data_IF_556939986101
#
_entry.id   IF_556939986101
#
_cell.length_a   1.000
_cell.length_b   1.000
_cell.length_c   1.000
_cell.angle_alpha   90.00
_cell.angle_beta   90.00
_cell.angle_gamma   90.00
#
_symmetry.space_group_name_H-M   'P 1'
#
loop_
_entity.id
_entity.type
_entity.pdbx_description
1 polymer ?
#
# COMPACT_ATOMS: atom_id res chain seq x y z
N UNK A 1 -26.95 -11.63 15.37
CA UNK A 1 -26.44 -12.45 15.39
C UNK A 1 -25.52 -12.48 14.19
N UNK A 2 -24.08 -12.86 14.17
CA UNK A 2 -23.22 -11.89 12.82
C UNK A 2 -23.34 -12.85 11.82
N UNK A 3 -23.32 -12.57 10.75
CA UNK A 3 -23.17 -13.39 9.33
C UNK A 3 -22.13 -14.20 9.29
N UNK A 4 -21.66 -15.47 9.82
CA UNK A 4 -20.67 -16.58 9.39
C UNK A 4 -20.88 -16.88 7.78
N UNK A 5 -19.45 -16.06 7.31
CA UNK A 5 -19.05 -16.78 6.01
C UNK A 5 -18.81 -18.40 6.50
N UNK A 6 -18.86 -19.07 5.80
CA UNK A 6 -18.14 -20.95 5.92
C UNK A 6 -16.79 -20.79 5.94
N UNK A 7 -16.29 -22.10 6.06
CA UNK A 7 -14.37 -21.99 6.15
C UNK A 7 -14.21 -22.14 4.65
N UNK A 8 -13.34 -20.69 4.08
CA UNK A 8 -12.84 -20.74 3.18
C UNK A 8 -11.58 -21.79 3.11
N UNK A 9 -11.99 -22.98 2.42
CA UNK A 9 -11.03 -24.53 1.59
C UNK A 9 -10.34 -23.67 0.60
N UNK A 10 -10.56 -22.76 -0.49
CA UNK A 10 -10.22 -22.85 -1.34
C UNK A 10 -8.76 -21.94 -1.81
N UNK A 11 -7.84 -22.23 -2.28
CA UNK A 11 -6.78 -21.35 -2.16
C UNK A 11 -6.87 -20.88 -3.58
N UNK A 12 -6.97 -19.10 -3.10
CA UNK A 12 -6.94 -18.07 -4.53
C UNK A 12 -5.57 -17.63 -4.91
N UNK A 13 -5.23 -17.19 -6.15
CA UNK A 13 -4.20 -16.79 -6.86
C UNK A 13 -3.58 -15.84 -6.31
N UNK A 14 -4.88 -14.88 -6.56
CA UNK A 14 -4.67 -13.36 -5.71
C UNK A 14 -6.17 -12.75 -4.83
N UNK A 15 -5.32 -12.17 -3.57
CA UNK A 15 -6.39 -11.86 -2.64
C UNK A 15 -6.01 -10.25 -2.31
N UNK A 16 -6.83 -9.71 -2.70
CA UNK A 16 -7.05 -8.02 -2.35
C UNK A 16 -7.37 -7.87 -0.75
N UNK A 17 -6.76 -7.04 -0.07
CA UNK A 17 -7.34 -6.78 1.90
C UNK A 17 -7.44 -4.94 1.49
N UNK A 18 -7.54 -5.09 2.57
CA UNK A 18 -8.27 -3.42 3.01
C UNK A 18 -9.05 -3.54 4.22
N UNK A 19 -8.66 -2.08 5.23
CA UNK A 19 -8.99 -1.83 5.91
C UNK A 19 -10.02 -0.61 6.26
N UNK A 20 -11.48 -0.80 6.39
CA UNK A 20 -12.18 0.36 6.69
C UNK A 20 -12.62 0.86 7.47
N UNK A 21 -12.04 2.24 7.75
CA UNK A 21 -12.74 3.04 9.34
C UNK A 21 -14.18 3.59 9.25
N UNK A 22 -14.87 3.11 9.92
CA UNK A 22 -16.54 3.50 10.44
C UNK A 22 -16.57 3.98 11.86
N UNK A 23 -16.67 5.45 11.54
CA UNK A 23 -16.93 5.95 13.28
C UNK A 23 -15.18 5.72 14.22
N UNK A 24 -15.41 4.80 15.09
CA UNK A 24 -14.38 4.45 16.24
C UNK A 24 -14.04 3.32 15.84
N UNK A 25 -14.83 2.36 14.64
CA UNK A 25 -14.51 0.66 14.70
C UNK A 25 -13.46 0.59 12.93
N UNK A 26 -12.27 -0.51 12.85
CA UNK A 26 -12.51 -0.62 11.99
C UNK A 26 -12.49 -2.19 11.44
N UNK A 27 -13.62 -2.30 9.90
CA UNK A 27 -13.48 -3.62 9.38
C UNK A 27 -12.14 -3.76 8.39
N UNK A 28 -11.89 -4.78 8.84
CA UNK A 28 -10.83 -5.33 8.01
C UNK A 28 -11.64 -6.32 6.82
N UNK A 29 -11.38 -6.64 5.79
CA UNK A 29 -11.79 -7.38 4.43
C UNK A 29 -10.73 -7.92 3.21
N UNK A 30 -10.83 -9.11 3.02
CA UNK A 30 -10.19 -10.00 2.23
C UNK A 30 -11.33 -11.01 0.93
N UNK A 31 -10.98 -10.13 -0.34
CA UNK A 31 -11.75 -10.67 -1.62
C UNK A 31 -10.80 -11.01 -2.62
N UNK A 32 -11.50 -11.70 -3.30
CA UNK A 32 -10.55 -12.24 -4.87
C UNK A 32 -10.75 -10.63 -5.27
N UNK A 33 -9.98 -10.94 -6.15
CA UNK A 33 -9.95 -9.90 -7.80
C UNK A 33 -11.66 -9.83 -8.50
N UNK A 34 -12.65 -10.76 -8.27
CA UNK A 34 -13.51 -10.58 -8.73
C UNK A 34 -14.64 -10.05 -7.45
N UNK A 35 -14.26 -9.19 -6.34
CA UNK A 35 -14.99 -8.76 -5.36
C UNK A 35 -15.54 -9.69 -4.25
N UNK A 36 -15.70 -11.62 -4.34
CA UNK A 36 -16.24 -12.25 -3.64
C UNK A 36 -15.10 -12.04 -2.29
N UNK A 37 -15.84 -11.89 -1.45
CA UNK A 37 -15.77 -11.61 -0.20
C UNK A 37 -15.33 -13.05 0.47
N UNK A 38 -14.33 -12.98 0.97
CA UNK A 38 -13.69 -14.21 1.44
C UNK A 38 -14.05 -14.37 2.77
N UNK A 39 -13.61 -13.11 3.91
CA UNK A 39 -13.45 -13.13 5.32
C UNK A 39 -13.63 -11.36 5.38
N UNK A 40 -13.89 -11.42 6.88
CA UNK A 40 -13.82 -10.21 7.17
C UNK A 40 -13.51 -10.11 8.56
N UNK A 41 -13.20 -8.95 9.56
CA UNK A 41 -12.76 -8.96 11.05
C UNK A 41 -13.04 -7.39 11.29
N UNK A 42 -14.03 -7.23 12.57
CA UNK A 42 -14.05 -6.10 13.23
C UNK A 42 -12.88 -5.67 14.56
N UNK A 43 -12.40 -4.67 14.29
CA UNK A 43 -11.27 -4.43 14.81
C UNK A 43 -11.60 -2.75 15.54
N UNK A 44 -10.89 -2.29 17.15
CA UNK A 44 -10.65 -1.08 16.84
C UNK A 44 -9.89 -0.36 16.23
N UNK A 45 -8.98 -0.80 15.36
CA UNK A 45 -7.44 -0.26 14.84
C UNK A 45 -6.97 -1.77 13.79
N UNK A 46 -6.42 -1.18 12.88
CA UNK A 46 -5.66 -2.30 12.32
C UNK A 46 -4.12 -2.16 12.89
N UNK A 47 -4.24 -3.66 13.85
CA UNK A 47 -3.09 -4.30 14.37
C UNK A 47 -2.75 -5.33 13.71
N UNK A 48 -1.57 -6.26 14.18
CA UNK A 48 -0.89 -7.05 13.65
C UNK A 48 -1.73 -8.02 14.16
N UNK A 49 -1.98 -8.31 15.14
CA UNK A 49 -3.14 -9.62 15.64
C UNK A 49 -4.28 -9.28 15.27
N UNK A 50 -4.88 -8.01 14.32
CA UNK A 50 -6.07 -8.20 13.65
C UNK A 50 -6.34 -8.74 12.62
N UNK A 51 -5.23 -8.18 11.82
CA UNK A 51 -4.80 -9.34 10.47
C UNK A 51 -4.29 -10.70 10.21
N UNK A 52 -3.63 -10.79 11.23
CA UNK A 52 -3.46 -12.10 11.94
C UNK A 52 -4.57 -13.14 11.82
N UNK A 53 -5.45 -12.83 12.91
CA UNK A 53 -7.02 -13.02 12.76
C UNK A 53 -7.88 -13.31 11.68
N UNK A 54 -7.67 -12.26 10.67
CA UNK A 54 -8.35 -12.41 9.70
C UNK A 54 -7.64 -13.26 8.92
N UNK A 55 -6.16 -13.70 8.32
CA UNK A 55 -5.64 -14.11 7.38
C UNK A 55 -5.58 -15.69 8.26
N UNK A 56 -5.76 -15.89 9.35
CA UNK A 56 -6.04 -17.28 9.64
C UNK A 56 -6.31 -17.99 9.20
N UNK A 57 -7.73 -17.39 8.81
CA UNK A 57 -9.28 -18.26 8.46
C UNK A 57 -8.98 -18.48 6.57
N UNK A 58 -7.92 -18.00 5.87
CA UNK A 58 -8.56 -18.17 4.37
C UNK A 58 -6.81 -18.68 4.19
N UNK A 59 -6.90 -19.59 3.29
CA UNK A 59 -5.70 -20.39 2.65
C UNK A 59 -4.99 -19.25 2.42
N UNK A 60 -3.28 -19.20 2.24
CA UNK A 60 -2.18 -18.53 2.01
C UNK A 60 -2.65 -18.34 0.25
N UNK A 61 -2.33 -16.94 -0.26
CA UNK A 61 -2.80 -17.18 -1.72
C UNK A 61 -1.64 -16.85 -2.25
N UNK A 62 -0.80 -16.83 -3.50
CA UNK A 62 0.21 -16.39 -4.02
C UNK A 62 0.59 -15.20 -3.81
N UNK A 63 -0.14 -14.28 -4.11
CA UNK A 63 -0.20 -12.75 -4.45
C UNK A 63 -1.25 -11.93 -2.62
N UNK A 64 -0.70 -11.47 -2.19
CA UNK A 64 -1.77 -10.65 -1.86
C UNK A 64 -1.37 -8.85 -2.23
N UNK A 65 -2.75 -8.25 -3.03
CA UNK A 65 -2.37 -6.73 -2.75
C UNK A 65 -3.19 -5.63 -1.93
N UNK A 66 -2.33 -5.37 -1.19
CA UNK A 66 -2.43 -4.42 0.24
C UNK A 66 -1.84 -3.05 0.32
N UNK A 67 -2.40 -2.10 0.91
CA UNK A 67 -1.90 -0.80 0.86
C UNK A 67 -0.82 -0.22 1.85
N UNK A 68 -0.07 -1.46 2.68
CA UNK A 68 1.04 -2.15 3.14
C UNK A 68 1.33 -0.98 4.77
N UNK A 69 0.01 -0.75 5.35
CA UNK A 69 -0.01 -0.50 6.79
C UNK A 69 1.00 -1.54 7.70
N UNK A 70 1.89 -0.93 8.56
CA UNK A 70 3.11 -1.85 9.41
C UNK A 70 2.24 -2.89 10.29
N UNK A 71 0.96 -3.46 9.98
CA UNK A 71 0.69 -4.06 10.56
C UNK A 71 -0.23 -5.32 10.37
N UNK A 72 -0.51 -4.59 8.74
CA UNK A 72 -0.70 -6.43 8.16
C UNK A 72 0.51 -6.70 6.83
N UNK A 73 1.78 -6.13 7.35
CA UNK A 73 3.25 -6.63 6.85
C UNK A 73 3.49 -7.80 7.91
N UNK A 74 3.65 -7.50 8.90
CA UNK A 74 3.59 -8.30 10.36
C UNK A 74 3.11 -9.33 10.25
N UNK A 75 1.17 -9.41 9.83
CA UNK A 75 0.76 -10.46 9.80
C UNK A 75 1.24 -11.33 8.92
N UNK A 76 1.56 -10.79 7.53
CA UNK A 76 1.92 -11.74 6.48
C UNK A 76 3.30 -12.36 6.13
N UNK A 77 4.00 -11.75 7.34
CA UNK A 77 4.99 -12.69 7.41
C UNK A 77 4.52 -13.51 8.66
N UNK A 78 3.77 -13.75 9.68
CA UNK A 78 3.67 -14.61 10.24
C UNK A 78 2.52 -15.86 9.72
N UNK A 79 1.65 -15.37 8.90
CA UNK A 79 0.32 -16.21 8.43
C UNK A 79 0.86 -16.85 6.93
N UNK A 80 1.30 -15.80 6.27
CA UNK A 80 1.63 -16.31 5.24
C UNK A 80 3.06 -16.28 4.39
N UNK A 81 4.11 -16.21 4.77
CA UNK A 81 5.25 -16.00 4.91
C UNK A 81 6.03 -16.24 3.47
N UNK A 82 5.39 -17.27 2.68
CA UNK A 82 5.36 -16.89 1.14
C UNK A 82 4.98 -16.47 -0.16
N UNK A 83 3.78 -16.13 0.76
CA UNK A 83 2.83 -15.06 -0.22
C UNK A 83 3.99 -13.80 -0.90
N UNK A 84 3.26 -13.50 -1.83
CA UNK A 84 4.37 -12.58 -2.66
C UNK A 84 3.06 -10.91 -2.28
N UNK A 85 4.10 -9.95 -1.94
CA UNK A 85 3.31 -8.49 -1.81
C UNK A 85 3.00 -7.65 -3.08
N UNK A 86 1.89 -7.35 -3.54
CA UNK A 86 1.57 -6.04 -4.21
C UNK A 86 1.47 -4.66 -3.67
N UNK A 87 2.07 -4.33 -3.70
CA UNK A 87 2.07 -2.69 -2.86
C UNK A 87 0.53 -2.34 -4.05
N UNK A 88 -0.17 -1.79 -3.45
CA UNK A 88 -1.26 -0.97 -4.48
C UNK A 88 -0.49 0.00 -4.72
N UNK A 89 -0.40 0.28 -5.98
CA UNK A 89 0.23 1.42 -6.48
C UNK A 89 -0.51 2.97 -6.53
N UNK A 90 -1.93 3.17 -6.20
CA UNK A 90 -2.53 4.20 -5.87
C UNK A 90 -2.11 4.52 -4.48
N UNK A 91 -2.23 3.95 -3.63
CA UNK A 91 -1.58 3.96 -1.91
C UNK A 91 -0.55 4.46 -2.15
N UNK A 92 0.14 4.09 -3.22
CA UNK A 92 1.56 4.04 -3.28
C UNK A 92 2.31 5.93 -3.72
N UNK A 93 0.82 6.13 -4.94
CA UNK A 93 1.03 7.60 -5.29
C UNK A 93 0.33 8.39 -4.41
N UNK A 94 -0.51 8.13 -3.32
CA UNK A 94 -1.32 8.86 -2.36
C UNK A 94 -0.43 9.16 -1.20
N UNK A 95 0.64 8.41 -0.67
CA UNK A 95 1.50 8.26 0.09
C UNK A 95 2.65 9.34 -0.56
N UNK A 96 3.57 9.34 -1.65
CA UNK A 96 3.99 10.54 -2.14
C UNK A 96 3.85 11.79 -1.88
N UNK A 97 2.19 12.26 -2.22
CA UNK A 97 1.72 12.73 -2.52
C UNK A 97 1.71 13.83 -1.40
N UNK A 98 1.46 12.64 0.06
CA UNK A 98 1.71 13.33 1.03
C UNK A 98 2.99 13.84 1.48
N UNK A 99 3.80 12.97 1.22
CA UNK A 99 5.27 13.60 1.03
C UNK A 99 5.58 15.24 0.19
N UNK A 100 5.53 15.16 -0.83
CA UNK A 100 5.60 15.77 -1.98
C UNK A 100 4.86 17.24 -2.23
N UNK A 101 3.68 17.19 -1.71
CA UNK A 101 2.42 17.38 -1.86
C UNK A 101 1.75 17.74 -3.56
N UNK A 102 0.96 18.15 -4.04
CA UNK A 102 0.30 18.15 -4.92
C UNK A 102 1.09 19.12 -6.21
N UNK A 103 1.56 19.94 -5.72
CA UNK A 103 2.51 21.29 -6.31
C UNK A 103 4.19 21.24 -6.04
N UNK A 104 4.86 20.34 -6.00
CA UNK A 104 6.20 20.76 -5.38
C UNK A 104 7.18 21.38 -5.73
N UNK A 105 8.08 22.46 -5.12
CA UNK A 105 8.39 23.62 -5.65
C UNK A 105 9.84 23.21 -5.88
N UNK A 106 10.72 22.55 -5.60
CA UNK A 106 12.00 21.95 -5.72
C UNK A 106 11.99 21.03 -7.06
N UNK A 107 12.93 21.39 -8.10
CA UNK A 107 13.08 20.53 -9.06
C UNK A 107 13.21 18.53 -8.72
N UNK A 108 13.93 18.77 -7.54
CA UNK A 108 14.41 17.06 -6.83
C UNK A 108 12.76 16.62 -6.43
N UNK A 109 11.72 17.57 -6.20
CA UNK A 109 10.62 17.32 -5.77
C UNK A 109 9.62 17.10 -6.83
N UNK A 110 9.85 17.85 -8.35
CA UNK A 110 8.86 18.08 -9.05
C UNK A 110 9.26 16.45 -10.17
N UNK A 111 10.61 15.78 -10.06
CA UNK A 111 11.25 14.65 -10.71
C UNK A 111 10.58 13.49 -10.01
N UNK A 112 11.12 13.60 -8.34
CA UNK A 112 10.34 12.45 -7.72
C UNK A 112 9.08 12.11 -7.99
N UNK A 113 8.10 13.25 -8.15
CA UNK A 113 6.33 13.16 -7.70
C UNK A 113 6.34 12.56 -9.41
N UNK A 114 7.36 12.48 -10.48
CA UNK A 114 7.10 12.74 -12.10
C UNK A 114 6.94 11.23 -12.04
N UNK A 115 8.21 10.52 -11.44
CA UNK A 115 8.76 9.30 -11.20
C UNK A 115 7.35 8.13 -10.74
N UNK A 116 6.82 8.86 -9.43
CA UNK A 116 5.46 8.50 -8.90
C UNK A 116 4.45 8.20 -9.39
N UNK A 117 4.65 9.18 -10.72
CA UNK A 117 3.32 8.97 -11.61
C UNK A 117 3.47 7.89 -12.61
N UNK A 118 4.78 7.66 -13.15
CA UNK A 118 5.25 6.55 -14.35
C UNK A 118 4.75 5.40 -13.79
N UNK A 119 4.79 5.20 -12.30
CA UNK A 119 4.45 4.37 -11.57
C UNK A 119 3.26 3.07 -12.54
N UNK A 120 2.28 3.78 -12.63
CA UNK A 120 1.19 3.07 -13.54
C UNK A 120 0.96 3.09 -14.83
N UNK A 121 1.95 3.75 -15.27
CA UNK A 121 2.52 3.27 -16.93
C UNK A 121 3.28 2.40 -17.13
N UNK A 122 3.56 1.41 -16.28
CA UNK A 122 4.59 0.28 -16.11
C UNK A 122 3.78 -0.79 -16.25
N UNK A 123 3.64 -1.27 -17.71
CA UNK A 123 3.06 -2.81 -18.13
C UNK A 123 3.74 -3.73 -18.49
N UNK A 124 5.20 -3.84 -18.87
CA UNK A 124 6.04 -4.51 -19.08
C UNK A 124 7.12 -4.63 -18.47
N UNK A 125 8.48 -5.68 -18.26
CA UNK A 125 9.42 -6.24 -17.27
C UNK A 125 10.10 -4.92 -17.74
N UNK A 126 10.18 -4.50 -18.98
CA UNK A 126 11.34 -3.59 -19.83
C UNK A 126 10.98 -2.25 -19.27
N UNK A 127 9.47 -1.91 -19.00
CA UNK A 127 9.53 -0.19 -18.42
C UNK A 127 9.52 -0.27 -16.78
N UNK A 128 9.48 -1.48 -16.27
CA UNK A 128 10.08 -1.94 -15.04
C UNK A 128 11.53 -1.44 -14.67
N UNK A 129 12.44 -2.16 -16.07
CA UNK A 129 13.46 -2.00 -15.64
C UNK A 129 14.25 -0.18 -15.77
N UNK A 130 13.50 0.30 -16.58
CA UNK A 130 13.42 1.75 -17.06
C UNK A 130 13.00 2.92 -16.14
N UNK A 131 11.67 2.06 -15.34
CA UNK A 131 11.58 2.93 -13.96
C UNK A 131 12.64 3.10 -12.98
N UNK A 132 13.30 1.85 -13.04
CA UNK A 132 14.00 1.79 -11.94
C UNK A 132 16.06 2.29 -12.12
N UNK A 133 15.58 2.73 -13.61
CA UNK A 133 16.91 3.55 -13.85
C UNK A 133 16.68 4.63 -13.48
N UNK A 134 15.52 5.63 -13.93
CA UNK A 134 14.96 6.96 -13.25
C UNK A 134 15.11 6.97 -11.95
N UNK A 135 14.57 6.32 -10.80
CA UNK A 135 15.02 6.10 -9.78
C UNK A 135 16.58 6.51 -9.49
N UNK A 136 17.55 5.57 -10.08
CA UNK A 136 19.03 5.97 -9.41
C UNK A 136 19.25 7.10 -10.34
N UNK A 137 19.14 7.19 -11.48
CA UNK A 137 19.32 8.76 -11.83
C UNK A 137 18.92 10.12 -11.03
N UNK A 138 17.43 9.85 -10.68
CA UNK A 138 17.11 11.04 -9.77
C UNK A 138 18.35 10.94 -8.05
N UNK A 139 18.79 9.34 -7.66
CA UNK A 139 19.36 9.43 -6.16
C UNK A 139 20.38 10.23 -6.62
N UNK A 140 21.49 9.97 -8.67
CA UNK A 140 22.48 10.95 -8.69
C UNK A 140 22.65 12.25 -8.67
N UNK A 141 21.34 12.50 -9.11
CA UNK A 141 21.10 13.62 -9.19
C UNK A 141 20.83 14.73 -7.84
N UNK A 142 20.54 14.29 -7.16
CA UNK A 142 19.73 14.67 -5.84
C UNK A 142 19.60 14.04 -4.39
N UNK A 143 20.40 12.78 -4.60
CA UNK A 143 20.60 12.04 -3.55
C UNK A 143 21.09 13.01 -2.25
N UNK A 144 21.96 13.54 -2.22
CA UNK A 144 22.51 14.13 -1.67
C UNK A 144 21.92 15.45 -0.80
N UNK A 145 20.31 16.13 -1.40
CA UNK A 145 19.52 16.88 -0.45
C UNK A 145 18.77 15.75 0.73
N UNK A 146 18.75 14.91 0.40
CA UNK A 146 18.42 13.43 1.71
C UNK A 146 19.18 13.50 2.89
N UNK A 147 20.52 13.64 2.44
CA UNK A 147 21.37 13.55 3.69
C UNK A 147 21.64 15.24 4.49
N UNK A 148 21.12 16.36 4.10
CA UNK A 148 21.35 17.74 4.56
C UNK A 148 20.39 17.80 5.71
N UNK A 149 21.52 18.43 6.70
CA UNK A 149 20.66 18.34 7.78
C UNK A 149 20.92 20.03 8.13
N UNK A 150 19.13 20.68 9.39
CA UNK A 150 19.91 21.98 9.87
C UNK A 150 19.55 21.77 11.10
N UNK A 151 19.93 22.45 12.10
CA UNK A 151 20.04 22.91 13.66
C UNK A 151 18.75 24.36 13.30
N UNK A 152 17.81 23.73 13.71
CA UNK A 152 16.51 24.70 14.33
C UNK A 152 17.14 25.62 15.11
N UNK A 153 16.31 26.71 15.57
CA UNK A 153 16.39 27.75 16.29
C UNK A 153 16.05 27.14 17.93
N UNK A 154 15.76 26.46 18.25
CA UNK A 154 15.56 25.13 19.66
C UNK A 154 16.76 24.39 19.27
N UNK A 155 17.47 24.21 18.97
CA UNK A 155 18.87 23.76 19.27
C UNK A 155 18.74 22.58 18.53
N UNK A 156 17.70 21.76 18.08
CA UNK A 156 17.17 20.35 18.06
C UNK A 156 18.09 20.44 16.16
N UNK A 157 18.50 19.30 15.69
CA UNK A 157 18.98 18.92 14.78
C UNK A 157 17.84 17.86 13.62
N UNK A 158 17.69 18.62 12.34
CA UNK A 158 16.94 17.35 11.39
C UNK A 158 17.07 17.57 10.72
N UNK A 159 16.53 16.83 9.25
CA UNK A 159 16.55 16.78 8.02
C UNK A 159 16.07 17.94 7.24
N UNK A 160 16.65 18.53 6.70
CA UNK A 160 16.62 19.40 6.00
C UNK A 160 15.29 20.01 5.09
N UNK A 161 15.54 18.70 4.37
CA UNK A 161 14.61 18.20 3.02
C UNK A 161 13.78 16.76 3.78
N UNK A 162 13.26 16.79 4.95
CA UNK A 162 12.85 15.53 5.61
C UNK A 162 11.59 15.13 4.63
N UNK A 163 10.94 15.63 4.11
CA UNK A 163 9.55 15.53 3.23
C UNK A 163 10.21 14.67 1.90
N UNK A 164 11.31 15.43 1.12
CA UNK A 164 11.97 14.33 0.45
C UNK A 164 12.29 13.40 0.01
N UNK A 165 13.12 13.67 1.60
CA UNK A 165 13.81 12.14 2.04
C UNK A 165 12.90 10.81 2.52
N UNK A 166 11.55 10.95 3.12
CA UNK A 166 10.42 10.51 2.96
C UNK A 166 10.16 9.49 2.06
N UNK A 167 9.36 10.43 1.07
CA UNK A 167 8.88 10.14 -0.16
C UNK A 167 9.99 9.41 -0.97
N UNK A 168 11.62 9.89 -0.96
CA UNK A 168 12.39 8.66 -1.83
C UNK A 168 12.73 7.58 -0.95
N UNK A 169 12.78 7.51 0.15
CA UNK A 169 12.94 6.25 0.78
C UNK A 169 11.17 5.32 1.09
N UNK A 170 10.61 6.03 0.62
CA UNK A 170 9.05 4.80 0.07
C UNK A 170 9.23 4.00 -1.12
N UNK A 171 10.00 4.80 -2.08
CA UNK A 171 10.15 4.33 -3.67
C UNK A 171 11.33 3.46 -3.50
N UNK A 172 12.13 3.40 -3.06
CA UNK A 172 13.14 2.71 -2.31
C UNK A 172 13.20 1.68 -1.81
N UNK A 173 12.36 1.75 -0.38
CA UNK A 173 12.29 0.43 0.13
C UNK A 173 11.61 -0.64 -0.63
N UNK A 174 10.07 0.19 -1.02
CA UNK A 174 9.07 -0.85 -2.27
C UNK A 174 10.05 -1.57 -3.06
N UNK A 175 10.79 -0.61 -3.75
CA UNK A 175 11.83 -0.94 -4.75
C UNK A 175 12.32 -2.19 -4.31
N UNK A 176 13.20 -2.40 -3.53
CA UNK A 176 14.32 -3.52 -2.82
C UNK A 176 13.07 -4.53 -2.37
N UNK A 177 12.14 -4.16 -1.79
CA UNK A 177 10.86 -5.49 -1.75
C UNK A 177 10.52 -5.93 -2.57
N UNK A 178 10.67 -5.99 -3.79
CA UNK A 178 9.90 -5.98 -5.08
C UNK A 178 8.54 -6.03 -4.64
N UNK A 179 7.97 -5.24 -4.24
CA UNK A 179 6.76 -5.18 -4.05
C UNK A 179 5.92 -3.91 -5.14
N UNK A 180 6.13 -3.69 -5.80
CA UNK A 180 5.99 -2.63 -6.81
C UNK A 180 5.33 -3.12 -8.23
N UNK A 181 5.83 -4.36 -9.02
CA UNK A 181 5.82 -4.62 -9.39
C UNK A 181 5.54 -6.08 -9.61
N UNK A 182 5.05 -6.60 -8.79
CA UNK A 182 4.81 -8.24 -8.60
C UNK A 182 3.99 -8.53 -9.32
N UNK A 183 2.97 -7.88 -10.07
CA UNK A 183 1.75 -8.11 -11.29
C UNK A 183 2.36 -8.35 -12.65
N UNK A 184 4.04 -8.00 -12.81
CA UNK A 184 4.60 -8.27 -13.98
C UNK A 184 4.59 -9.85 -13.96
N UNK A 185 4.82 -10.45 -12.64
CA UNK A 185 5.25 -11.52 -13.33
C UNK A 185 4.37 -12.73 -12.68
N UNK A 186 3.13 -12.23 -11.99
CA UNK A 186 1.67 -12.87 -11.31
C UNK A 186 0.52 -12.94 -12.22
N UNK A 187 0.91 -11.86 -12.99
CA UNK A 187 -0.91 -11.24 -14.16
C UNK A 187 -2.09 -10.76 -12.64
N UNK A 188 -1.51 -10.30 -11.51
CA UNK A 188 -2.45 -9.77 -10.91
C UNK A 188 -2.85 -8.44 -10.83
N UNK A 189 -3.64 -8.19 -10.10
CA UNK A 189 -4.04 -6.54 -10.08
C UNK A 189 -2.93 -5.41 -8.93
N UNK A 190 -3.19 -4.46 -9.49
CA UNK A 190 -2.12 -3.07 -9.23
C UNK A 190 -2.44 -2.71 -8.32
N UNK A 191 -3.77 -2.42 -7.63
CA UNK A 191 -4.32 -1.54 -6.82
C UNK A 191 -5.53 -2.63 -6.45
N UNK A 192 -6.01 -1.92 -5.07
CA UNK A 192 -7.26 -2.19 -4.67
C UNK A 192 -8.36 -1.33 -4.97
N UNK A 193 -8.19 -0.50 -5.62
CA UNK A 193 -9.35 0.36 -5.84
C UNK A 193 -10.81 -0.24 -6.56
N UNK A 194 -10.78 -1.70 -7.13
CA UNK A 194 -12.07 -2.03 -6.88
C UNK A 194 -12.82 -2.04 -5.96
N UNK A 195 -12.18 -2.82 -4.76
CA UNK A 195 -12.41 -3.38 -3.65
C UNK A 195 -12.65 -2.01 -2.89
N UNK A 196 -11.94 -0.74 -3.01
CA UNK A 196 -12.19 0.53 -2.47
C UNK A 196 -13.89 1.81 -3.38
N UNK A 197 -13.72 1.33 -4.59
CA UNK A 197 -14.67 1.96 -5.01
C UNK A 197 -16.20 0.75 -5.16
N UNK A 198 -16.09 -0.49 -5.17
CA UNK A 198 -16.87 -0.95 -5.16
C UNK A 198 -17.73 -1.38 -3.59
N UNK A 199 -17.04 -2.66 -2.97
CA UNK A 199 -17.36 -2.70 -1.11
C UNK A 199 -17.43 -1.96 -0.25
N UNK A 200 -16.19 -1.14 0.08
CA UNK A 200 -15.82 0.10 0.67
C UNK A 200 -16.87 0.81 0.84
N UNK A 201 -17.20 1.39 -0.42
CA UNK A 201 -17.81 2.79 -0.45
C UNK A 201 -19.41 2.09 -0.37
N UNK A 202 -20.23 1.05 -0.80
CA UNK A 202 -21.63 0.53 -0.46
C UNK A 202 -21.62 0.50 1.04
N UNK A 203 -20.51 -0.07 1.80
CA UNK A 203 -20.39 -0.33 3.22
C UNK A 203 -20.70 1.24 4.01
N UNK A 204 -19.53 2.04 3.24
CA UNK A 204 -19.67 3.39 3.93
C UNK A 204 -21.17 4.01 3.88
N UNK A 205 -21.83 4.05 2.55
CA UNK A 205 -23.22 4.48 2.20
C UNK A 205 -24.20 3.90 3.27
N UNK A 206 -23.84 2.52 3.32
CA UNK A 206 -25.16 1.20 4.38
C UNK A 206 -24.68 1.73 5.78
N UNK A 207 -23.60 2.09 6.67
CA UNK A 207 -23.38 2.59 7.40
C UNK A 207 -23.63 3.87 8.17
N UNK A 208 -23.49 4.73 6.93
CA UNK A 208 -24.34 6.37 7.26
C UNK A 208 -25.87 6.65 6.64
N UNK A 209 -26.14 5.39 6.60
CA UNK A 209 -27.87 5.74 6.43
C UNK A 209 -28.40 5.39 7.29
N UNK A 210 -27.84 3.91 7.91
CA UNK A 210 -28.00 3.30 9.65
C UNK A 210 -27.74 4.22 11.04
N UNK A 211 -26.66 5.03 11.19
CA UNK A 211 -26.54 6.09 11.68
C UNK A 211 -26.95 7.41 11.57
N UNK A 212 -28.34 7.68 11.06
CA UNK A 212 -28.91 9.06 11.04
C UNK A 212 -30.29 8.48 11.94
#
# INVERSE_FOLDING_TARGET
MEPSLGPVTTTHHTILVDGIYIGSWCLLIAVTETLQVLAWQWCARESTAAWAALFERIPAPTVVVCDGGAGIHAALRQEWPRTQIQRCLFHVRMNLRRHLTLRPRTYAGKHLAQIGKALSEVDTVEDAIEWKKLLEVWWQAYGQLTKERTRYRDGTIGFTHDRLRKAWRLLLELNRKDHLFTYLAHGNGRTISPLEGGINNGIRTVCATIGA
#
